data_IF_307120148548
#
_entry.id   IF_307120148548
#
_cell.length_a   1.000
_cell.length_b   1.000
_cell.length_c   1.000
_cell.angle_alpha   90.00
_cell.angle_beta   90.00
_cell.angle_gamma   90.00
#
_symmetry.space_group_name_H-M   'P 1'
#
loop_
_entity.id
_entity.type
_entity.pdbx_description
1 polymer ?
#
# COMPACT_ATOMS: atom_id res chain seq x y z
N UNK A 1 22.86 -51.18 53.52
CA UNK A 1 23.10 -49.77 52.49
C UNK A 1 21.26 -50.13 51.50
N UNK A 2 20.58 -48.97 52.06
CA UNK A 2 19.38 -49.29 51.54
C UNK A 2 19.01 -48.75 50.22
N UNK A 3 18.48 -49.57 49.55
CA UNK A 3 17.70 -48.97 48.03
C UNK A 3 16.43 -48.17 48.28
N UNK A 4 17.11 -46.51 48.49
CA UNK A 4 15.87 -46.08 49.16
C UNK A 4 16.04 -44.53 48.85
N UNK A 5 16.30 -44.05 47.70
CA UNK A 5 16.70 -42.33 47.34
C UNK A 5 16.88 -42.22 46.06
N UNK A 6 15.81 -43.28 45.08
CA UNK A 6 15.50 -43.30 43.52
C UNK A 6 14.41 -41.89 43.49
N UNK A 7 14.33 -40.70 43.77
CA UNK A 7 13.09 -39.91 43.05
C UNK A 7 12.73 -40.22 41.73
N UNK A 8 11.37 -40.31 41.54
CA UNK A 8 11.04 -40.78 40.10
C UNK A 8 11.10 -39.52 39.05
N UNK A 9 11.66 -39.99 38.79
CA UNK A 9 11.89 -39.30 36.68
C UNK A 9 10.65 -38.74 36.58
N UNK A 10 10.20 -37.87 36.65
CA UNK A 10 8.31 -37.83 36.07
C UNK A 10 8.10 -38.21 35.09
N UNK A 11 7.51 -38.65 34.51
CA UNK A 11 6.73 -39.10 33.35
C UNK A 11 6.61 -38.15 32.48
N UNK A 12 7.36 -38.42 31.11
CA UNK A 12 7.09 -36.81 29.94
C UNK A 12 5.51 -36.76 30.05
N UNK A 13 4.77 -35.39 29.99
CA UNK A 13 3.71 -35.27 29.47
C UNK A 13 3.20 -35.50 27.86
N UNK A 14 2.46 -36.61 27.82
CA UNK A 14 1.76 -37.68 27.14
C UNK A 14 0.70 -36.79 26.31
N UNK A 15 0.36 -35.30 27.04
CA UNK A 15 -1.20 -35.07 26.39
C UNK A 15 -1.17 -34.27 24.88
N UNK A 16 -1.54 -34.10 23.84
CA UNK A 16 -1.64 -33.64 23.01
C UNK A 16 -0.89 -32.08 23.07
N UNK A 17 -0.60 -31.42 22.12
CA UNK A 17 0.14 -30.12 21.78
C UNK A 17 -0.50 -28.95 22.04
N UNK A 18 -2.02 -29.76 22.23
CA UNK A 18 -3.29 -28.42 22.45
C UNK A 18 -3.61 -28.11 23.55
N UNK A 19 -3.32 -29.32 24.49
CA UNK A 19 -3.81 -29.47 26.11
C UNK A 19 -2.92 -28.93 26.96
N UNK A 20 -1.69 -28.71 26.57
CA UNK A 20 -0.69 -28.14 27.40
C UNK A 20 -1.05 -26.96 27.90
N UNK A 21 -0.91 -26.67 28.83
CA UNK A 21 -0.97 -25.48 30.02
C UNK A 21 0.28 -24.55 28.69
N UNK A 22 -0.34 -23.52 28.18
CA UNK A 22 0.89 -22.26 27.95
C UNK A 22 1.79 -21.99 28.97
N UNK A 23 2.87 -22.82 29.18
CA UNK A 23 4.30 -22.11 29.49
C UNK A 23 4.81 -21.19 28.83
N UNK A 24 4.06 -20.13 28.34
CA UNK A 24 4.26 -19.05 27.84
C UNK A 24 4.91 -17.81 29.16
N UNK A 25 5.98 -18.15 29.37
CA UNK A 25 6.57 -16.89 30.43
C UNK A 25 5.81 -15.45 29.52
N UNK A 26 4.89 -14.77 30.46
CA UNK A 26 4.73 -13.30 29.76
C UNK A 26 5.61 -12.58 29.24
N UNK A 27 5.71 -12.20 28.08
CA UNK A 27 6.05 -11.10 26.93
C UNK A 27 7.16 -10.07 27.51
N UNK A 28 8.34 -11.10 27.54
CA UNK A 28 9.30 -9.82 27.42
C UNK A 28 10.22 -10.24 26.37
N UNK A 29 10.50 -9.12 26.05
CA UNK A 29 10.82 -8.55 24.53
C UNK A 29 11.91 -9.46 24.73
N UNK A 30 11.98 -10.42 23.44
CA UNK A 30 13.58 -11.49 23.41
C UNK A 30 14.87 -10.09 22.57
N UNK A 31 14.50 -9.10 21.94
CA UNK A 31 14.82 -8.11 21.82
C UNK A 31 15.38 -6.95 22.58
N UNK A 32 16.46 -5.97 23.24
CA UNK A 32 16.76 -5.17 23.94
C UNK A 32 15.78 -3.72 23.73
N UNK A 33 15.38 -3.43 24.85
CA UNK A 33 14.86 -1.82 24.85
C UNK A 33 15.61 -0.99 24.08
N UNK A 34 14.73 -0.44 22.91
CA UNK A 34 15.00 0.27 22.11
C UNK A 34 15.72 -0.08 20.83
N UNK A 35 15.63 -1.37 20.77
CA UNK A 35 16.33 -2.05 19.56
C UNK A 35 15.58 -1.15 18.01
N UNK A 36 16.77 -0.76 17.67
CA UNK A 36 15.92 0.26 16.13
C UNK A 36 14.96 -1.44 15.15
N UNK A 37 15.35 -2.46 14.96
CA UNK A 37 15.15 -3.42 14.41
C UNK A 37 13.57 -4.29 15.35
N UNK A 38 12.48 -4.46 14.40
CA UNK A 38 11.58 -4.72 14.88
C UNK A 38 11.46 -6.05 13.88
N UNK A 39 11.05 -7.13 14.73
CA UNK A 39 10.72 -8.71 14.53
C UNK A 39 9.34 -8.95 14.19
N UNK A 40 9.04 -9.18 13.27
CA UNK A 40 7.49 -9.33 12.29
C UNK A 40 7.07 -11.10 12.06
N UNK A 41 7.96 -11.94 12.23
CA UNK A 41 7.65 -13.62 13.04
C UNK A 41 8.65 -13.89 11.79
N UNK A 42 7.87 -15.07 11.64
CA UNK A 42 8.54 -15.99 10.18
C UNK A 42 7.67 -17.01 9.76
N UNK A 43 7.68 -17.21 8.32
CA UNK A 43 7.09 -18.14 7.47
C UNK A 43 8.05 -19.24 6.60
N UNK A 44 7.62 -20.64 7.50
CA UNK A 44 8.83 -21.76 7.16
C UNK A 44 10.20 -20.93 7.35
N UNK A 45 11.47 -21.56 6.71
CA UNK A 45 12.85 -21.09 7.02
C UNK A 45 13.10 -19.56 7.11
N UNK A 46 12.10 -18.35 6.63
CA UNK A 46 12.18 -17.21 6.43
C UNK A 46 12.00 -16.56 7.73
N UNK A 47 12.38 -15.37 7.98
CA UNK A 47 12.51 -14.74 9.40
C UNK A 47 12.31 -12.83 8.79
N UNK A 48 10.94 -12.47 9.18
CA UNK A 48 11.01 -11.14 8.50
C UNK A 48 11.03 -10.08 9.68
N UNK A 49 11.95 -9.18 9.30
CA UNK A 49 11.73 -7.74 10.04
C UNK A 49 11.53 -6.46 9.37
N UNK A 50 11.36 -5.27 10.36
CA UNK A 50 11.93 -4.40 10.07
C UNK A 50 12.97 -3.32 10.43
N UNK A 51 13.83 -2.86 9.53
CA UNK A 51 14.93 -1.95 9.76
C UNK A 51 15.10 -1.33 10.28
N UNK A 52 15.92 -0.84 10.88
CA UNK A 52 15.83 1.25 11.54
C UNK A 52 15.57 2.08 10.46
N UNK A 53 15.27 1.83 9.01
CA UNK A 53 14.77 2.50 8.57
C UNK A 53 13.34 2.19 8.07
N UNK A 54 12.66 1.13 8.70
CA UNK A 54 11.26 0.82 9.21
C UNK A 54 11.02 0.27 7.43
N UNK A 55 12.21 -0.31 6.99
CA UNK A 55 12.02 -1.36 5.34
C UNK A 55 11.35 -2.71 5.76
N UNK A 56 10.60 -3.31 5.33
CA UNK A 56 10.61 -5.24 5.49
C UNK A 56 11.70 -5.72 4.40
N UNK A 57 11.91 -6.37 5.50
CA UNK A 57 13.69 -7.31 5.51
C UNK A 57 13.12 -8.87 5.66
N UNK A 58 13.68 -9.68 4.87
CA UNK A 58 13.57 -10.82 4.48
C UNK A 58 14.69 -11.66 4.71
N UNK A 59 15.06 -12.74 6.04
CA UNK A 59 15.95 -12.97 6.27
C UNK A 59 15.85 -14.60 5.84
N UNK A 60 16.13 -15.48 4.84
CA UNK A 60 16.29 -16.96 4.57
C UNK A 60 17.19 -17.25 5.31
N UNK A 61 17.69 -18.59 5.16
CA UNK A 61 18.66 -19.35 6.03
C UNK A 61 20.19 -18.86 5.33
N UNK A 62 20.22 -18.47 4.35
CA UNK A 62 21.41 -18.05 3.06
C UNK A 62 21.61 -16.62 3.80
N UNK A 63 20.75 -16.01 3.81
CA UNK A 63 21.31 -14.32 4.08
C UNK A 63 21.57 -14.07 5.42
N UNK A 64 21.77 -14.89 6.75
CA UNK A 64 22.67 -14.59 7.53
C UNK A 64 24.03 -14.42 7.88
N UNK A 65 24.84 -13.25 7.50
CA UNK A 65 25.87 -12.88 7.62
C UNK A 65 26.07 -11.57 8.17
N UNK A 66 27.40 -11.12 8.74
CA UNK A 66 27.42 -10.13 10.00
C UNK A 66 26.98 -8.56 8.65
N UNK A 67 27.63 -8.62 7.58
CA UNK A 67 26.83 -7.36 6.73
C UNK A 67 25.30 -7.51 6.70
N UNK A 68 24.78 -8.45 6.47
CA UNK A 68 23.75 -8.36 6.47
C UNK A 68 22.81 -8.04 7.76
N UNK A 69 23.03 -8.37 8.94
CA UNK A 69 22.88 -7.90 10.29
C UNK A 69 23.34 -6.26 10.33
N UNK A 70 24.58 -5.96 10.29
CA UNK A 70 25.20 -4.27 10.09
C UNK A 70 23.84 -3.79 9.04
N UNK A 71 23.66 -4.34 8.13
CA UNK A 71 22.28 -3.49 7.20
C UNK A 71 21.04 -3.54 7.44
N UNK A 72 20.56 -4.04 9.04
CA UNK A 72 19.08 -4.25 9.18
C UNK A 72 19.59 -2.96 10.38
N UNK A 73 20.35 -2.53 11.18
CA UNK A 73 20.84 -1.30 12.01
C UNK A 73 21.23 -0.46 11.69
N UNK A 74 21.70 -0.31 10.13
CA UNK A 74 21.85 0.76 9.50
C UNK A 74 22.73 1.82 9.90
N UNK A 75 22.00 3.02 10.30
CA UNK A 75 22.74 4.17 10.81
C UNK A 75 23.01 3.74 12.36
N UNK A 76 22.29 2.87 12.97
CA UNK A 76 21.92 2.68 14.65
C UNK A 76 22.93 1.37 14.46
N UNK A 77 23.93 1.00 14.12
CA UNK A 77 24.96 -0.34 13.99
C UNK A 77 25.17 -0.22 15.73
N UNK A 78 26.00 0.89 15.98
CA UNK A 78 26.32 1.03 17.52
C UNK A 78 25.48 0.57 18.80
N UNK A 79 24.13 0.31 18.18
CA UNK A 79 23.22 -0.78 18.86
C UNK A 79 23.95 -2.11 19.31
N UNK A 80 23.91 -2.56 17.86
CA UNK A 80 25.06 -3.89 17.99
C UNK A 80 26.10 -4.26 19.10
N UNK A 81 26.96 -3.16 19.32
CA UNK A 81 28.10 -3.52 19.75
C UNK A 81 27.79 -3.07 20.96
N UNK A 82 26.74 -2.29 21.54
CA UNK A 82 26.27 -2.00 23.03
C UNK A 82 25.70 -2.43 23.51
N UNK A 83 24.93 -3.79 23.07
CA UNK A 83 23.94 -5.02 23.53
C UNK A 83 24.52 -6.33 23.46
N UNK A 84 25.54 -6.62 22.49
CA UNK A 84 26.52 -8.07 22.25
C UNK A 84 27.63 -7.64 21.38
N UNK A 85 28.70 -6.99 22.67
CA UNK A 85 29.77 -6.37 22.43
C UNK A 85 31.25 -7.54 21.99
N UNK A 86 31.66 -8.10 20.93
CA UNK A 86 32.77 -8.77 20.99
C UNK A 86 33.89 -7.98 21.56
N UNK A 87 34.54 -8.89 22.60
CA UNK A 87 36.08 -8.17 23.19
C UNK A 87 36.73 -9.05 22.48
N UNK A 88 38.13 -7.74 22.28
CA UNK A 88 39.16 -8.55 21.60
C UNK A 88 40.37 -8.62 22.90
N UNK A 89 41.18 -8.65 22.50
CA UNK A 89 42.62 -9.35 23.60
C UNK A 89 42.71 -8.40 24.42
N UNK A 90 42.61 -8.57 25.49
CA UNK A 90 43.68 -7.36 26.61
C UNK A 90 44.49 -6.75 26.45
N UNK A 91 44.32 -5.79 26.65
CA UNK A 91 45.40 -4.32 26.42
C UNK A 91 46.13 -4.05 27.92
N UNK A 92 47.18 -3.95 28.44
CA UNK A 92 47.32 -3.85 30.05
C UNK A 92 48.25 -2.47 29.62
N UNK A 93 47.39 -1.86 30.83
CA UNK A 93 47.79 -0.22 30.88
C UNK A 93 49.19 -0.66 31.75
N UNK A 94 50.15 0.23 30.73
CA UNK A 94 51.99 0.30 31.45
C UNK A 94 52.37 0.93 32.68
N UNK A 95 51.29 1.80 32.98
CA UNK A 95 51.28 3.05 34.27
C UNK A 95 50.67 1.94 35.27
N UNK A 96 49.27 2.00 35.23
CA UNK A 96 48.47 1.51 36.12
C UNK A 96 48.37 -0.39 36.42
N UNK A 97 49.05 -1.02 35.12
CA UNK A 97 48.96 -2.65 35.48
C UNK A 97 47.50 -3.20 35.07
N UNK A 98 46.62 -2.25 34.81
CA UNK A 98 45.15 -2.64 34.63
C UNK A 98 44.84 -3.02 33.30
N UNK A 99 44.44 -4.10 33.09
CA UNK A 99 43.77 -4.74 31.68
C UNK A 99 42.27 -4.50 31.41
N UNK A 100 42.57 -3.88 30.45
CA UNK A 100 40.93 -3.60 29.75
C UNK A 100 40.61 -4.45 28.57
N UNK A 101 39.63 -5.03 28.07
CA UNK A 101 39.42 -5.68 27.08
C UNK A 101 39.02 -4.40 25.77
N UNK A 102 39.23 -3.94 24.59
CA UNK A 102 39.03 -3.18 24.14
C UNK A 102 37.45 -3.81 22.97
N UNK A 103 36.55 -3.17 23.31
CA UNK A 103 35.57 -3.68 21.91
C UNK A 103 36.02 -3.95 20.61
N UNK A 104 36.01 -4.70 19.97
CA UNK A 104 36.46 -4.81 18.64
C UNK A 104 34.96 -5.18 17.36
N UNK A 105 34.23 -4.82 17.91
CA UNK A 105 32.76 -5.21 16.86
C UNK A 105 31.62 -6.12 17.72
N UNK A 106 31.14 -6.81 17.49
CA UNK A 106 29.44 -7.26 18.16
C UNK A 106 30.00 -9.21 17.86
N UNK A 107 29.40 -9.62 18.86
CA UNK A 107 28.86 -11.16 19.04
C UNK A 107 27.66 -11.46 17.77
N UNK A 108 28.46 -11.91 16.76
CA UNK A 108 27.71 -11.97 15.73
C UNK A 108 26.72 -13.27 15.93
N UNK A 109 27.23 -14.61 16.55
CA UNK A 109 26.47 -15.82 16.71
C UNK A 109 25.72 -15.65 17.71
N UNK A 110 26.04 -14.53 18.56
CA UNK A 110 24.53 -14.46 19.52
C UNK A 110 23.49 -13.99 19.12
N UNK A 111 24.00 -12.30 18.22
CA UNK A 111 23.05 -11.38 18.07
C UNK A 111 22.12 -12.27 16.53
N UNK A 112 22.45 -13.30 15.32
CA UNK A 112 21.67 -14.22 14.77
C UNK A 112 20.85 -15.21 15.62
N UNK A 113 20.99 -15.40 17.09
CA UNK A 113 20.50 -16.53 17.66
C UNK A 113 19.18 -15.79 18.54
N UNK A 114 19.69 -14.46 18.81
CA UNK A 114 18.76 -13.45 19.40
C UNK A 114 17.77 -13.34 17.90
N UNK A 115 17.96 -12.84 17.26
CA UNK A 115 17.15 -12.52 16.44
C UNK A 115 16.28 -13.23 15.39
N UNK A 116 16.66 -14.60 15.79
CA UNK A 116 16.17 -15.57 14.95
C UNK A 116 15.16 -16.10 16.41
N UNK A 117 15.33 -15.90 17.56
CA UNK A 117 14.34 -16.51 18.52
C UNK A 117 13.66 -15.38 18.31
N UNK A 118 13.70 -14.08 18.55
CA UNK A 118 12.71 -13.00 18.62
C UNK A 118 11.82 -13.44 17.15
N UNK A 119 12.31 -13.56 15.74
CA UNK A 119 11.29 -13.68 14.87
C UNK A 119 10.22 -14.86 14.88
N UNK A 120 11.10 -16.19 15.67
CA UNK A 120 10.47 -17.44 16.09
C UNK A 120 9.13 -16.88 17.43
N UNK A 121 9.06 -16.22 18.44
CA UNK A 121 8.40 -15.46 19.44
C UNK A 121 7.31 -14.63 18.74
N UNK A 122 7.29 -13.78 17.40
CA UNK A 122 6.82 -13.38 16.94
C UNK A 122 5.21 -13.80 16.22
N UNK A 123 6.17 -15.02 16.45
CA UNK A 123 4.49 -16.20 15.60
C UNK A 123 5.20 -16.15 14.11
N UNK A 124 3.94 -16.97 13.16
CA UNK A 124 3.98 -17.10 11.86
C UNK A 124 3.33 -15.38 11.27
N UNK A 125 3.73 -15.44 10.09
CA UNK A 125 4.08 -13.67 9.66
C UNK A 125 3.96 -14.54 8.31
N UNK A 126 2.86 -14.11 7.31
CA UNK A 126 2.60 -14.08 5.76
C UNK A 126 2.64 -13.01 5.22
N UNK A 127 3.55 -12.55 4.81
CA UNK A 127 3.62 -10.71 3.95
C UNK A 127 2.51 -10.68 2.97
N UNK A 128 1.70 -11.59 2.39
CA UNK A 128 0.61 -11.34 1.90
C UNK A 128 -0.80 -11.54 1.94
N UNK A 129 -0.57 -11.74 3.22
CA UNK A 129 -1.84 -11.55 4.18
C UNK A 129 -2.16 -9.99 5.38
N UNK A 130 -0.46 -9.68 5.23
CA UNK A 130 -0.17 -8.85 6.88
C UNK A 130 0.60 -7.34 6.18
N UNK A 131 1.08 -7.41 4.81
CA UNK A 131 1.77 -6.01 4.60
C UNK A 131 0.60 -5.41 3.58
N UNK A 132 1.29 -3.98 3.84
CA UNK A 132 -0.17 -3.04 2.72
C UNK A 132 1.34 -1.92 2.67
N UNK A 133 1.47 -2.14 1.51
CA UNK A 133 2.31 -0.86 0.96
C UNK A 133 2.11 0.19 -0.22
N UNK A 134 2.21 1.25 -0.77
CA UNK A 134 1.70 2.60 -0.98
C UNK A 134 0.48 2.71 -1.36
N UNK A 135 -0.84 3.46 -1.03
CA UNK A 135 -2.09 3.90 -1.39
C UNK A 135 -2.61 4.17 -0.42
N UNK A 136 -4.28 4.15 -0.54
CA UNK A 136 -4.96 4.45 0.46
C UNK A 136 -5.44 3.01 0.77
N UNK A 137 -5.75 2.77 1.95
CA UNK A 137 -6.58 1.46 2.93
C UNK A 137 -7.47 2.10 4.01
N UNK A 138 -7.72 0.92 4.46
CA UNK A 138 -9.04 0.97 5.20
C UNK A 138 -8.84 0.30 6.82
N UNK A 139 -8.69 0.96 8.22
CA UNK A 139 -8.48 0.35 9.18
C UNK A 139 -9.98 -0.41 9.49
N UNK A 140 -9.73 -1.22 10.31
CA UNK A 140 -10.62 -2.34 10.73
C UNK A 140 -11.87 -1.15 11.44
N UNK A 141 -11.56 -0.21 12.47
CA UNK A 141 -12.83 1.09 12.51
C UNK A 141 -13.37 2.08 11.62
N UNK A 142 -12.77 1.94 10.36
CA UNK A 142 -13.10 2.71 9.39
C UNK A 142 -12.44 3.87 8.58
N UNK A 143 -11.18 4.08 9.82
CA UNK A 143 -10.28 4.85 9.06
C UNK A 143 -9.42 5.03 7.98
N UNK A 144 -9.19 6.08 7.47
CA UNK A 144 -8.28 6.00 6.08
C UNK A 144 -7.06 6.26 6.33
N UNK A 145 -6.36 5.34 5.90
CA UNK A 145 -4.79 5.20 5.64
C UNK A 145 -4.30 5.53 4.80
N UNK A 146 -3.41 6.88 4.47
CA UNK A 146 -2.58 6.94 3.31
C UNK A 146 -1.45 7.00 3.37
N UNK A 147 -1.03 5.63 2.93
CA UNK A 147 0.26 5.72 2.65
C UNK A 147 1.18 6.45 1.17
N UNK A 148 2.12 7.10 1.53
CA UNK A 148 2.68 8.00 1.04
C UNK A 148 4.39 7.21 0.94
N UNK A 149 4.60 6.50 0.86
CA UNK A 149 5.99 5.88 0.62
C UNK A 149 6.67 6.27 2.41
N UNK A 150 7.73 7.25 2.07
CA UNK A 150 8.18 7.35 3.67
C UNK A 150 7.26 7.52 4.93
N UNK A 151 5.76 8.37 4.85
CA UNK A 151 5.19 8.54 5.62
C UNK A 151 3.76 8.17 5.74
N UNK A 152 2.88 8.16 6.68
CA UNK A 152 1.47 7.47 6.52
C UNK A 152 0.64 8.80 6.63
N UNK A 153 -0.23 9.15 6.34
CA UNK A 153 -1.31 10.08 6.95
C UNK A 153 -2.59 9.08 7.62
N UNK A 154 -2.61 9.53 8.56
CA UNK A 154 -4.62 8.84 8.79
C UNK A 154 -4.97 9.77 9.23
N UNK A 155 -6.24 9.59 8.13
CA UNK A 155 -7.16 10.07 7.91
C UNK A 155 -8.43 10.13 9.57
N UNK A 156 -8.62 11.24 9.82
CA UNK A 156 -9.58 11.41 10.77
C UNK A 156 -10.93 10.58 10.47
N UNK A 157 -11.13 9.93 12.35
CA UNK A 157 -12.32 9.17 12.55
C UNK A 157 -13.74 10.13 12.31
N UNK A 158 -14.75 9.69 11.40
CA UNK A 158 -16.06 10.58 11.88
C UNK A 158 -16.24 10.76 13.35
N UNK A 159 -16.48 12.27 13.94
CA UNK A 159 -16.95 12.39 15.08
C UNK A 159 -18.44 11.34 15.75
N UNK A 160 -18.56 10.50 16.55
CA UNK A 160 -19.33 9.95 17.19
C UNK A 160 -19.46 10.73 18.80
N UNK A 161 -20.40 11.59 18.80
CA UNK A 161 -21.01 12.23 20.42
C UNK A 161 -19.99 13.44 19.95
N UNK A 162 -18.94 13.94 18.99
CA UNK A 162 -18.35 14.93 19.37
C UNK A 162 -16.63 14.90 19.74
N UNK A 163 -16.42 13.23 19.59
CA UNK A 163 -14.85 12.77 19.69
C UNK A 163 -14.64 11.86 18.52
N UNK A 164 -13.90 12.74 17.56
CA UNK A 164 -13.55 12.41 16.32
C UNK A 164 -11.71 12.52 16.26
N UNK A 165 -11.50 11.72 15.86
CA UNK A 165 -9.49 11.85 15.49
C UNK A 165 -9.52 13.34 14.11
N UNK A 166 -8.65 14.04 14.22
CA UNK A 166 -8.07 14.81 13.56
C UNK A 166 -7.45 13.77 12.83
N UNK A 167 -6.77 13.92 11.03
CA UNK A 167 -5.65 13.18 10.67
C UNK A 167 -4.76 13.94 10.91
N UNK A 168 -3.84 12.42 10.93
CA UNK A 168 -2.00 12.75 11.42
C UNK A 168 -1.14 12.04 10.98
N UNK A 169 -0.16 12.65 10.66
CA UNK A 169 0.74 11.91 10.31
C UNK A 169 1.66 10.96 11.01
N UNK A 170 2.14 9.54 10.43
CA UNK A 170 2.77 8.41 11.84
C UNK A 170 3.62 8.21 10.52
N UNK A 171 4.91 7.38 11.24
CA UNK A 171 5.94 6.92 10.72
C UNK A 171 5.39 5.26 9.88
N UNK A 172 5.99 4.71 9.21
CA UNK A 172 5.98 3.69 8.72
C UNK A 172 6.23 2.60 9.98
N UNK A 173 5.40 1.58 9.82
CA UNK A 173 5.61 0.76 10.88
C UNK A 173 4.65 -0.14 10.95
N UNK A 174 4.35 -0.79 12.39
CA UNK A 174 2.82 -1.87 12.21
C UNK A 174 1.42 -0.55 12.66
N UNK A 175 0.62 -0.87 12.29
CA UNK A 175 -0.74 -0.30 12.46
C UNK A 175 -2.11 -1.22 12.32
N UNK A 176 -2.74 -1.58 13.37
CA UNK A 176 -3.61 -1.75 13.02
C UNK A 176 -3.66 -3.01 12.68
N UNK A 177 -2.66 -4.02 13.24
CA UNK A 177 -2.47 -5.73 12.79
C UNK A 177 -1.72 -5.35 11.10
N UNK A 178 -1.63 -4.56 10.83
CA UNK A 178 -0.81 -4.95 9.31
C UNK A 178 0.74 -3.96 9.55
N UNK A 179 1.82 -4.60 8.55
CA UNK A 179 2.75 -3.70 8.56
C UNK A 179 2.79 -2.87 7.40
N UNK A 180 2.79 -1.80 7.45
CA UNK A 180 3.22 -0.77 6.09
C UNK A 180 4.62 -0.06 5.82
N UNK A 181 5.50 -0.60 5.45
CA UNK A 181 7.11 -0.88 5.41
C UNK A 181 7.66 0.59 4.92
N UNK A 182 8.11 1.37 4.97
CA UNK A 182 8.89 2.22 4.36
C UNK A 182 9.23 1.91 2.64
N UNK A 183 9.00 2.89 2.15
CA UNK A 183 8.90 2.66 0.26
C UNK A 183 9.31 4.10 -0.22
N UNK A 184 9.59 4.01 -1.46
CA UNK A 184 10.24 5.23 -2.09
C UNK A 184 9.07 6.22 -1.94
N UNK A 185 8.98 7.91 -2.15
CA UNK A 185 7.99 8.69 -1.46
C UNK A 185 7.02 9.07 -2.75
N UNK A 186 5.79 9.33 -2.56
CA UNK A 186 4.45 9.55 -3.81
C UNK A 186 4.27 10.79 -2.95
N UNK A 187 3.82 11.40 -4.27
CA UNK A 187 3.05 13.02 -3.82
C UNK A 187 1.79 13.25 -1.86
N UNK A 188 2.62 13.59 -1.76
CA UNK A 188 2.00 13.84 -0.14
C UNK A 188 0.82 14.79 -0.54
N UNK A 189 -0.60 14.74 0.42
CA UNK A 189 -1.47 15.42 0.44
C UNK A 189 -1.46 16.75 1.23
N UNK A 190 -1.61 18.10 0.89
CA UNK A 190 -0.80 19.25 1.13
C UNK A 190 -1.29 19.64 2.91
N UNK A 191 -0.20 20.81 3.26
CA UNK A 191 -0.65 20.40 5.15
C UNK A 191 -2.10 21.27 5.54
N UNK A 192 -2.77 22.07 4.77
CA UNK A 192 -3.80 22.11 4.92
C UNK A 192 -4.74 21.88 3.12
N UNK A 193 -6.15 21.70 3.70
CA UNK A 193 -7.07 21.98 2.17
C UNK A 193 -8.11 23.31 1.90
N UNK A 194 -7.73 24.07 1.35
CA UNK A 194 -8.81 25.21 1.08
C UNK A 194 -10.52 23.63 0.72
N UNK A 195 -10.96 24.56 1.39
CA UNK A 195 -12.75 23.62 1.72
C UNK A 195 -12.98 23.48 -0.11
N UNK A 196 -13.78 23.76 -0.91
CA UNK A 196 -14.00 23.26 -2.11
C UNK A 196 -13.08 23.53 -3.47
N UNK A 197 -12.08 24.76 -3.33
CA UNK A 197 -11.08 25.15 -4.53
C UNK A 197 -10.64 24.01 -5.02
N UNK A 198 -10.16 22.80 -4.45
CA UNK A 198 -8.82 22.20 -5.41
C UNK A 198 -9.86 21.42 -6.49
N UNK A 199 -11.44 21.44 -5.97
CA UNK A 199 -12.29 20.52 -6.50
C UNK A 199 -12.91 21.43 -7.97
N UNK A 200 -13.35 22.55 -7.38
CA UNK A 200 -13.53 23.72 -8.37
C UNK A 200 -12.49 23.92 -9.63
N UNK A 201 -11.20 24.23 -9.11
CA UNK A 201 -10.27 24.74 -9.83
C UNK A 201 -10.02 22.88 -10.96
N UNK A 202 -10.29 21.95 -10.45
CA UNK A 202 -10.12 21.09 -11.37
C UNK A 202 -11.16 21.07 -12.13
N UNK A 203 -12.35 20.96 -11.98
CA UNK A 203 -13.37 20.83 -12.56
C UNK A 203 -13.32 22.03 -13.84
N UNK A 204 -13.18 23.55 -13.62
CA UNK A 204 -13.28 24.74 -14.48
C UNK A 204 -12.56 23.77 -15.66
N UNK A 205 -11.05 23.55 -15.28
CA UNK A 205 -9.63 23.04 -16.09
C UNK A 205 -10.53 21.74 -16.93
N UNK A 206 -10.97 20.88 -16.24
CA UNK A 206 -11.49 19.80 -17.45
C UNK A 206 -12.57 19.92 -18.01
N UNK A 207 -13.68 21.19 -18.02
CA UNK A 207 -14.61 21.57 -18.67
C UNK A 207 -14.21 22.44 -19.88
N UNK A 208 -12.76 22.59 -19.78
CA UNK A 208 -11.99 23.44 -21.38
C UNK A 208 -11.78 22.47 -22.23
N UNK A 209 -11.71 20.79 -22.15
CA UNK A 209 -11.96 19.71 -23.04
C UNK A 209 -13.05 19.95 -23.96
N UNK A 210 -13.30 19.64 -24.82
CA UNK A 210 -14.47 19.57 -26.22
C UNK A 210 -15.36 18.32 -25.78
N UNK A 211 -15.93 17.89 -24.94
CA UNK A 211 -16.81 16.42 -24.22
C UNK A 211 -17.93 16.49 -24.37
N UNK A 212 -17.92 15.05 -25.65
CA UNK A 212 -19.08 14.63 -25.89
C UNK A 212 -20.56 15.27 -25.17
N UNK A 213 -20.34 14.43 -23.77
CA UNK A 213 -21.27 15.46 -22.74
C UNK A 213 -20.81 16.30 -21.54
N UNK A 214 -20.80 17.58 -22.29
CA UNK A 214 -19.68 18.94 -21.46
C UNK A 214 -20.51 19.06 -20.04
N UNK A 215 -21.45 18.61 -19.74
CA UNK A 215 -22.54 18.70 -18.47
C UNK A 215 -22.45 17.48 -17.49
N UNK A 216 -21.51 16.18 -18.28
CA UNK A 216 -21.75 14.88 -17.78
C UNK A 216 -20.20 14.81 -17.13
N UNK A 217 -19.80 14.25 -17.76
CA UNK A 217 -17.97 13.91 -18.46
C UNK A 217 -17.20 14.47 -17.70
N UNK A 218 -16.82 15.78 -17.11
CA UNK A 218 -16.00 16.74 -16.74
C UNK A 218 -16.15 16.30 -15.23
N UNK A 219 -17.67 15.84 -14.46
CA UNK A 219 -18.29 15.76 -13.21
C UNK A 219 -17.23 14.27 -13.07
N UNK A 220 -17.50 13.31 -13.53
CA UNK A 220 -17.65 11.85 -13.72
C UNK A 220 -16.13 11.78 -13.67
N UNK A 221 -15.34 12.34 -14.62
CA UNK A 221 -13.72 12.32 -14.29
C UNK A 221 -13.15 13.10 -12.96
N UNK A 222 -13.82 13.81 -12.60
CA UNK A 222 -13.59 14.75 -11.05
C UNK A 222 -14.05 13.66 -10.25
N UNK A 223 -14.99 12.84 -10.52
CA UNK A 223 -14.95 11.79 -9.28
C UNK A 223 -14.36 10.83 -9.68
N UNK A 224 -13.96 10.31 -10.12
CA UNK A 224 -12.87 9.07 -11.03
C UNK A 224 -11.59 9.39 -10.32
N UNK A 225 -11.00 11.28 -10.14
CA UNK A 225 -9.44 11.78 -9.80
C UNK A 225 -9.85 11.36 -8.45
N UNK A 226 -10.82 11.95 -7.34
CA UNK A 226 -10.84 12.06 -6.33
C UNK A 226 -11.37 10.08 -5.71
N UNK A 227 -11.82 9.43 -6.31
CA UNK A 227 -11.53 7.87 -6.16
C UNK A 227 -10.33 7.24 -6.45
N UNK A 228 -9.30 7.91 -7.51
CA UNK A 228 -7.81 7.17 -7.36
C UNK A 228 -7.37 7.72 -6.01
N UNK A 229 -7.23 8.66 -5.25
CA UNK A 229 -6.94 8.97 -4.02
C UNK A 229 -7.24 7.89 -3.16
N UNK A 230 -8.16 7.81 -2.93
CA UNK A 230 -8.83 6.79 -1.85
C UNK A 230 -9.39 5.12 -2.15
N UNK A 231 -8.59 4.62 -3.45
CA UNK A 231 -9.11 3.43 -4.06
C UNK A 231 -9.36 1.97 -3.29
N UNK A 232 -8.09 1.83 -2.50
CA UNK A 232 -7.99 0.60 -1.92
C UNK A 232 -8.61 0.74 -0.78
N UNK A 233 -9.45 1.96 -0.03
CA UNK A 233 -10.01 2.24 0.97
C UNK A 233 -11.58 1.62 0.65
N UNK A 234 -11.70 2.12 -0.97
CA UNK A 234 -13.33 2.49 -1.22
C UNK A 234 -14.07 0.78 -1.00
N UNK A 235 -15.40 0.47 -0.82
CA UNK A 235 -15.73 -0.60 -1.14
C UNK A 235 -15.94 -1.03 -2.36
N UNK A 236 -16.46 -0.02 -3.03
CA UNK A 236 -16.46 -0.44 -4.70
C UNK A 236 -15.77 0.71 -5.83
N UNK A 237 -14.56 0.42 -6.23
CA UNK A 237 -13.68 1.21 -7.41
C UNK A 237 -14.61 1.25 -8.93
N UNK A 238 -15.04 2.37 -8.63
CA UNK A 238 -14.79 2.98 -10.63
C UNK A 238 -13.61 2.80 -11.73
N UNK A 239 -14.23 2.29 -12.63
CA UNK A 239 -13.18 2.40 -13.06
C UNK A 239 -13.50 3.36 -14.80
N UNK A 240 -12.25 4.13 -15.82
CA UNK A 240 -13.03 5.18 -16.46
C UNK A 240 -12.12 5.01 -18.00
N UNK A 241 -12.72 4.95 -19.10
CA UNK A 241 -12.13 5.16 -20.46
C UNK A 241 -12.11 6.26 -20.93
N UNK A 242 -11.10 6.93 -21.21
CA UNK A 242 -11.69 8.28 -22.08
C UNK A 242 -10.94 8.11 -23.69
N UNK A 243 -11.55 7.99 -24.54
CA UNK A 243 -11.69 7.99 -25.67
C UNK A 243 -11.98 9.11 -26.66
N UNK A 244 -11.30 9.72 -28.05
CA UNK A 244 -11.53 10.21 -28.99
C UNK A 244 -10.47 10.31 -29.66
N UNK A 245 -10.33 10.96 -31.36
CA UNK A 245 -9.76 10.96 -32.30
C UNK A 245 -8.43 11.82 -32.13
N UNK A 246 -7.42 12.37 -32.84
CA UNK A 246 -6.42 12.99 -32.85
C UNK A 246 -6.63 14.72 -32.58
N UNK A 247 -5.93 15.43 -31.83
CA UNK A 247 -6.87 16.56 -31.53
C UNK A 247 -7.14 16.61 -30.78
N UNK A 248 -7.89 16.02 -30.29
CA UNK A 248 -9.08 15.82 -28.78
C UNK A 248 -8.49 15.96 -27.46
N UNK A 249 -7.00 16.32 -27.19
CA UNK A 249 -6.36 17.02 -26.16
C UNK A 249 -6.46 15.55 -25.09
N UNK A 250 -6.59 14.62 -25.37
CA UNK A 250 -5.96 13.04 -24.65
C UNK A 250 -4.94 13.31 -23.92
N UNK A 251 -3.51 13.57 -24.77
CA UNK A 251 -2.38 13.50 -24.49
C UNK A 251 -1.84 14.48 -23.37
N UNK A 252 -2.49 15.99 -23.41
CA UNK A 252 -3.11 16.51 -22.36
C UNK A 252 -3.51 16.28 -21.48
N UNK A 253 -4.30 15.52 -21.36
CA UNK A 253 -5.03 15.24 -19.93
C UNK A 253 -4.68 14.25 -19.38
N UNK A 254 -4.46 13.01 -20.55
CA UNK A 254 -3.95 11.89 -19.47
C UNK A 254 -1.96 11.27 -19.86
N UNK A 255 -1.88 12.17 -20.73
CA UNK A 255 -0.46 11.60 -21.11
C UNK A 255 0.61 12.02 -20.35
N UNK A 256 2.02 11.81 -20.64
CA UNK A 256 3.21 11.69 -19.64
C UNK A 256 2.80 13.19 -19.14
N UNK A 257 3.00 13.97 -19.44
CA UNK A 257 3.32 15.51 -19.07
C UNK A 257 1.55 16.18 -18.83
N UNK A 258 0.32 15.30 -18.69
CA UNK A 258 -0.71 15.61 -19.01
C UNK A 258 -1.26 16.54 -17.38
N UNK A 259 -2.38 16.64 -17.46
CA UNK A 259 -3.18 17.83 -16.22
C UNK A 259 -3.30 16.12 -14.83
N UNK A 260 -3.46 15.10 -15.58
CA UNK A 260 -3.43 14.00 -14.22
C UNK A 260 -1.90 13.86 -13.84
N UNK A 261 -1.07 13.08 -14.98
CA UNK A 261 0.36 13.01 -14.42
C UNK A 261 0.77 14.10 -13.81
N UNK A 262 0.36 15.46 -14.06
CA UNK A 262 0.79 16.57 -12.86
C UNK A 262 0.31 16.43 -11.34
N UNK A 263 -0.69 16.21 -11.09
CA UNK A 263 -1.91 15.81 -10.13
C UNK A 263 -1.19 14.74 -9.20
N UNK A 264 -0.54 13.71 -10.07
CA UNK A 264 -0.53 12.48 -9.24
C UNK A 264 1.03 12.59 -8.92
N UNK A 265 1.96 13.08 -9.92
CA UNK A 265 3.40 12.29 -9.93
C UNK A 265 2.88 10.92 -10.23
N UNK A 266 4.17 10.39 -9.52
CA UNK A 266 4.34 8.63 -8.97
C UNK A 266 3.27 8.13 -8.03
N UNK A 267 1.99 8.86 -7.79
CA UNK A 267 1.22 8.37 -6.78
C UNK A 267 -0.30 7.51 -7.75
N UNK A 268 0.40 6.89 -8.89
CA UNK A 268 0.22 6.66 -9.98
C UNK A 268 0.63 5.85 -11.14
N UNK A 269 0.51 4.70 -11.35
CA UNK A 269 1.05 3.58 -11.71
C UNK A 269 0.70 3.84 -13.34
N UNK A 270 1.68 4.25 -14.37
CA UNK A 270 1.37 4.76 -15.60
C UNK A 270 2.20 3.63 -16.63
N UNK A 271 1.47 2.65 -17.83
CA UNK A 271 1.86 2.34 -18.81
C UNK A 271 0.90 1.93 -19.69
N UNK A 272 1.74 1.97 -20.86
CA UNK A 272 1.32 1.95 -22.40
C UNK A 272 0.81 0.43 -22.49
N UNK A 273 1.90 -0.34 -21.74
CA UNK A 273 1.51 -1.81 -22.43
C UNK A 273 1.61 -2.53 -20.61
N UNK A 274 0.80 -3.24 -20.82
CA UNK A 274 1.00 -4.83 -19.72
C UNK A 274 0.23 -5.54 -19.85
N UNK A 275 0.59 -6.43 -18.90
CA UNK A 275 0.34 -7.96 -19.26
C UNK A 275 -0.65 -8.16 -17.97
N UNK A 276 -1.75 -8.93 -17.74
CA UNK A 276 -2.80 -9.18 -16.93
C UNK A 276 -1.52 -9.57 -15.30
N UNK A 277 -0.15 -10.32 -15.42
CA UNK A 277 0.05 -11.21 -14.62
C UNK A 277 1.68 -9.68 -13.87
N UNK A 278 1.49 -9.02 -14.68
CA UNK A 278 2.58 -7.54 -14.22
C UNK A 278 2.25 -6.99 -13.52
N UNK A 279 0.24 -6.45 -13.90
CA UNK A 279 -0.08 -5.59 -12.98
C UNK A 279 -0.55 -6.33 -11.92
N UNK A 280 -0.91 -7.53 -11.60
CA UNK A 280 -1.01 -8.45 -10.76
C UNK A 280 0.50 -7.98 -9.82
N UNK A 281 1.62 -8.45 -9.95
CA UNK A 281 2.80 -7.98 -9.25
C UNK A 281 3.19 -6.77 -8.66
N UNK A 282 2.43 -5.85 -9.66
CA UNK A 282 2.73 -4.41 -9.38
C UNK A 282 1.95 -3.46 -8.01
N UNK A 283 0.43 -4.47 -8.41
CA UNK A 283 -0.59 -4.30 -7.16
C UNK A 283 -0.31 -4.97 -5.99
N UNK A 284 0.18 -6.21 -6.28
CA UNK A 284 -0.25 -7.06 -5.04
C UNK A 284 -0.68 -6.35 -3.73
N UNK A 285 0.86 -5.54 -3.19
CA UNK A 285 0.51 -5.32 -1.74
C UNK A 285 -0.15 -3.14 -1.80
N UNK A 286 -0.10 -3.02 -2.70
CA UNK A 286 -0.42 -1.65 -2.88
C UNK A 286 -1.40 -1.32 -3.68
N UNK A 287 -1.86 -0.30 -3.26
CA UNK A 287 -3.38 0.23 -3.99
C UNK A 287 -3.43 1.44 -4.85
N UNK A 288 -1.82 2.09 -5.60
CA UNK A 288 -1.97 3.08 -5.85
C UNK A 288 -2.91 2.80 -7.40
N UNK A 289 -3.75 3.84 -8.08
CA UNK A 289 -4.38 3.56 -9.47
C UNK A 289 -2.82 3.43 -10.56
N UNK A 290 -3.91 2.92 -11.64
CA UNK A 290 -3.21 2.44 -12.49
C UNK A 290 -4.01 3.28 -13.85
N UNK A 291 -2.87 3.84 -14.64
CA UNK A 291 -3.32 4.27 -15.90
C UNK A 291 -2.60 3.98 -17.12
N UNK A 292 -3.79 3.45 -18.00
CA UNK A 292 -3.16 2.92 -19.35
C UNK A 292 -3.47 4.26 -20.14
N UNK A 293 -2.24 4.01 -21.11
CA UNK A 293 -1.95 5.66 -22.04
C UNK A 293 -1.91 4.43 -23.74
N UNK A 294 -3.18 4.72 -24.76
CA UNK A 294 -2.78 4.37 -26.07
C UNK A 294 -3.48 2.79 -25.87
N UNK A 295 -4.13 2.56 -24.96
CA UNK A 295 -4.65 0.94 -24.47
C UNK A 295 -5.36 0.66 -26.35
N UNK A 296 -4.57 0.29 -27.44
CA UNK A 296 -5.35 0.17 -28.22
C UNK A 296 -6.06 -1.30 -28.72
N UNK A 297 -7.22 -1.58 -29.50
CA UNK A 297 -7.43 -2.56 -29.49
C UNK A 297 -6.30 -3.58 -30.16
N UNK A 298 -6.29 -5.37 -29.72
CA UNK A 298 -4.90 -5.80 -30.48
C UNK A 298 -5.59 -6.66 -31.59
N UNK A 299 -4.73 -6.74 -32.62
CA UNK A 299 -5.34 -7.29 -33.77
C UNK A 299 -6.11 -8.87 -33.96
N UNK A 300 -5.94 -9.33 -32.97
CA UNK A 300 -6.81 -10.66 -32.44
C UNK A 300 -8.32 -10.10 -31.52
N UNK A 301 -9.54 -9.74 -32.52
CA UNK A 301 -10.59 -9.67 -32.40
C UNK A 301 -12.10 -10.49 -31.19
N UNK A 302 -11.72 -11.08 -31.02
CA UNK A 302 -12.66 -11.52 -30.07
C UNK A 302 -12.53 -12.19 -28.73
N UNK A 303 -11.28 -12.05 -27.89
CA UNK A 303 -11.40 -12.66 -26.39
C UNK A 303 -11.38 -11.23 -25.67
N UNK A 304 -12.04 -11.51 -24.42
CA UNK A 304 -11.98 -10.70 -23.35
C UNK A 304 -10.54 -10.19 -22.81
N UNK A 305 -10.13 -9.07 -23.14
CA UNK A 305 -8.94 -8.86 -22.57
C UNK A 305 -8.73 -8.98 -20.98
N UNK A 306 -7.61 -9.82 -20.71
CA UNK A 306 -7.72 -9.85 -19.33
C UNK A 306 -7.12 -8.67 -18.43
N UNK A 307 -6.96 -7.80 -18.71
CA UNK A 307 -6.42 -6.86 -17.95
C UNK A 307 -7.98 -5.90 -17.64
N UNK A 308 -8.64 -5.42 -18.99
CA UNK A 308 -9.87 -5.64 -18.53
C UNK A 308 -10.90 -6.42 -17.64
N UNK A 309 -10.69 -7.38 -17.59
CA UNK A 309 -11.09 -8.59 -16.68
C UNK A 309 -10.79 -8.42 -15.28
N UNK A 310 -9.44 -8.16 -15.49
CA UNK A 310 -8.50 -7.99 -13.87
C UNK A 310 -9.48 -6.49 -13.56
N UNK A 311 -9.73 -5.51 -13.97
CA UNK A 311 -10.41 -4.20 -13.91
C UNK A 311 -11.71 -4.27 -13.54
N UNK A 312 -12.41 -5.49 -13.58
CA UNK A 312 -14.03 -5.45 -13.66
C UNK A 312 -13.84 -6.14 -12.23
N UNK A 313 -12.81 -6.99 -11.44
CA UNK A 313 -12.82 -7.76 -10.69
C UNK A 313 -12.41 -6.79 -9.81
N UNK A 314 -11.49 -5.91 -10.09
CA UNK A 314 -10.68 -4.59 -8.90
C UNK A 314 -12.23 -3.41 -8.66
N UNK A 315 -13.16 -3.77 -9.43
CA UNK A 315 -14.41 -3.08 -8.91
C UNK A 315 -14.50 -3.31 -7.61
N UNK A 316 -15.14 -4.55 -7.77
CA UNK A 316 -15.89 -5.44 -6.23
C UNK A 316 -14.41 -5.60 -5.23
N UNK A 317 -13.18 -5.78 -5.59
CA UNK A 317 -12.28 -6.70 -4.93
C UNK A 317 -12.12 -8.00 -4.89
N UNK A 318 -13.25 -8.52 -5.35
CA UNK A 318 -13.39 -10.04 -5.98
C UNK A 318 -11.51 -10.50 -5.28
N UNK A 319 -11.59 -11.46 -4.77
CA UNK A 319 -10.42 -12.42 -5.03
C UNK A 319 -10.40 -13.29 -6.05
N UNK A 320 -9.25 -13.17 -6.51
CA UNK A 320 -8.96 -14.28 -7.22
C UNK A 320 -8.01 -15.30 -6.94
N UNK A 321 -8.55 -16.85 -6.68
CA UNK A 321 -7.54 -17.92 -6.07
C UNK A 321 -7.00 -18.67 -7.37
N UNK A 322 -6.17 -18.51 -7.79
CA UNK A 322 -4.48 -19.61 -8.12
C UNK A 322 -3.86 -20.46 -7.52
N UNK A 323 -4.21 -21.21 -8.30
CA UNK A 323 -3.14 -22.50 -7.66
C UNK A 323 -1.64 -21.94 -8.38
N UNK A 324 -0.68 -22.07 -7.45
CA UNK A 324 0.43 -21.97 -7.40
C UNK A 324 1.25 -23.67 -7.68
N UNK A 325 2.51 -23.54 -8.27
CA UNK A 325 2.99 -24.71 -8.41
C UNK A 325 3.29 -25.11 -6.79
N UNK A 326 3.18 -24.85 -5.65
CA UNK A 326 3.42 -25.25 -4.80
C UNK A 326 2.40 -25.75 -3.73
N UNK A 327 1.35 -25.71 -4.43
CA UNK A 327 0.01 -25.77 -3.93
C UNK A 327 -0.60 -25.36 -2.48
N UNK A 328 -0.29 -23.96 -2.53
CA UNK A 328 -0.26 -23.01 -1.87
C UNK A 328 -1.55 -21.68 -2.94
N UNK A 329 -2.71 -21.85 -2.59
CA UNK A 329 -3.28 -20.93 -3.34
C UNK A 329 -3.18 -19.53 -3.21
N UNK A 330 -2.67 -19.23 -3.68
CA UNK A 330 -1.92 -17.54 -3.69
C UNK A 330 -3.77 -16.54 -4.02
N UNK A 331 -3.90 -16.14 -3.10
CA UNK A 331 -5.03 -15.02 -2.92
C UNK A 331 -4.99 -13.70 -3.51
N UNK A 332 -4.97 -13.06 -4.49
CA UNK A 332 -4.51 -12.07 -4.92
C UNK A 332 -6.26 -10.77 -4.75
N UNK A 333 -6.51 -9.85 -4.66
CA UNK A 333 -7.59 -8.72 -5.04
C UNK A 333 -6.63 -7.35 -5.39
N UNK A 334 -6.96 -6.99 -6.48
CA UNK A 334 -6.67 -5.75 -7.01
C UNK A 334 -7.45 -4.41 -6.15
N UNK A 335 -6.77 -4.27 -5.25
CA UNK A 335 -7.82 -3.18 -4.57
C UNK A 335 -7.33 -1.26 -5.12
N UNK A 336 -7.22 -1.22 -6.64
CA UNK A 336 -7.05 -0.17 -7.36
C UNK A 336 -8.48 0.45 -8.28
N UNK A 337 -8.39 1.32 -8.72
CA UNK A 337 -8.98 2.09 -9.42
C UNK A 337 -8.45 2.02 -11.62
N UNK A 338 -8.63 1.81 -12.36
CA UNK A 338 -8.39 1.91 -13.65
C UNK A 338 -8.83 3.08 -14.62
N UNK A 339 -7.89 3.77 -15.00
CA UNK A 339 -8.30 4.70 -16.07
C UNK A 339 -7.68 4.47 -17.26
N UNK A 340 -8.03 3.88 -18.34
CA UNK A 340 -7.99 3.49 -19.37
C UNK A 340 -7.72 4.96 -20.72
N UNK A 341 -7.30 5.16 -21.87
CA UNK A 341 -6.93 5.62 -22.85
C UNK A 341 -7.00 5.13 -24.09
N UNK A 342 -7.64 5.36 -25.39
CA UNK A 342 -7.68 4.99 -26.50
C UNK A 342 -8.06 6.21 -27.46
N UNK A 343 -7.75 5.93 -28.89
CA UNK A 343 -8.53 6.13 -30.03
C UNK A 343 -9.48 5.26 -29.92
N UNK A 344 -9.71 4.22 -30.30
CA UNK A 344 -10.99 3.15 -30.09
C UNK A 344 -11.06 2.08 -29.07
N UNK A 345 -12.37 2.26 -28.99
CA UNK A 345 -12.60 1.25 -27.52
C UNK A 345 -12.81 -0.49 -27.92
N UNK A 346 -11.42 -1.07 -27.65
CA UNK A 346 -11.65 -2.75 -27.91
C UNK A 346 -13.14 -3.06 -27.93
N UNK A 347 -13.42 -4.29 -28.20
CA UNK A 347 -14.70 -4.83 -28.28
C UNK A 347 -14.62 -5.69 -26.46
N UNK A 348 -15.50 -5.53 -25.80
CA UNK A 348 -16.09 -5.93 -24.43
C UNK A 348 -17.08 -6.35 -24.49
N UNK A 349 -16.95 -7.90 -23.36
CA UNK A 349 -18.01 -8.45 -22.96
C UNK A 349 -19.03 -7.27 -21.81
N UNK A 350 -20.42 -7.39 -22.18
CA UNK A 350 -21.19 -6.66 -21.39
C UNK A 350 -21.23 -6.72 -20.49
N UNK A 351 -20.80 -7.63 -19.03
CA UNK A 351 -20.02 -7.63 -18.08
C UNK A 351 -18.94 -6.58 -17.73
N UNK A 352 -18.21 -6.72 -18.88
CA UNK A 352 -17.02 -5.55 -18.62
C UNK A 352 -17.31 -4.23 -18.58
N UNK A 353 -18.07 -4.03 -19.66
CA UNK A 353 -18.58 -2.58 -20.02
C UNK A 353 -19.32 -2.10 -19.64
N UNK A 354 -20.11 -2.30 -18.49
CA UNK A 354 -21.35 -1.98 -17.31
C UNK A 354 -20.42 -1.76 -15.78
N UNK A 355 -18.76 -2.42 -16.04
CA UNK A 355 -18.05 -1.70 -14.63
C UNK A 355 -17.52 -0.54 -15.45
N UNK A 356 -17.64 0.29 -16.11
CA UNK A 356 -16.56 1.03 -17.28
C UNK A 356 -17.59 2.80 -17.36
N UNK A 357 -16.85 3.84 -17.18
CA UNK A 357 -17.47 5.15 -17.21
C UNK A 357 -16.49 5.63 -18.87
N UNK A 358 -17.43 5.50 -19.29
CA UNK A 358 -16.41 6.26 -21.05
C UNK A 358 -16.85 7.56 -21.10
N UNK A 359 -15.91 8.31 -21.02
CA UNK A 359 -15.54 9.41 -21.27
C UNK A 359 -15.14 9.99 -23.08
N UNK A 360 -16.04 10.58 -23.50
CA UNK A 360 -15.85 10.71 -25.16
C UNK A 360 -15.27 12.08 -25.05
N UNK A 361 -14.19 12.35 -26.05
CA UNK A 361 -13.43 13.57 -26.34
C UNK A 361 -14.06 14.09 -27.69
N UNK A 362 -14.13 14.99 -28.20
CA UNK A 362 -14.18 15.89 -29.73
C UNK A 362 -12.81 16.29 -29.97
N UNK A 363 -12.62 16.82 -30.98
CA UNK A 363 -11.43 17.75 -31.41
C UNK A 363 -11.73 19.00 -31.02
N UNK A 364 -10.82 19.42 -29.95
CA UNK A 364 -10.61 20.89 -29.67
C UNK A 364 -10.86 21.76 -30.85
N UNK A 365 -11.81 22.88 -30.34
CA UNK A 365 -11.74 24.15 -31.42
C UNK A 365 -10.33 24.47 -31.72
N UNK A 366 -10.37 25.25 -32.92
CA UNK A 366 -9.12 26.08 -32.96
C UNK A 366 -8.80 27.06 -32.50
N UNK A 367 -7.69 26.83 -31.94
CA UNK A 367 -6.74 28.37 -30.90
C UNK A 367 -7.18 27.98 -29.39
N UNK A 368 -8.28 26.42 -29.05
CA UNK A 368 -8.46 25.99 -27.64
C UNK A 368 -7.29 24.99 -27.15
N UNK A 369 -5.89 25.29 -27.17
CA UNK A 369 -4.72 24.70 -26.59
C UNK A 369 -4.61 25.23 -25.22
N UNK A 370 -4.62 23.90 -24.21
CA UNK A 370 -4.77 24.30 -23.00
C UNK A 370 -3.33 23.82 -22.62
N UNK A 371 -3.03 25.04 -21.77
CA UNK A 371 -1.74 25.25 -21.55
C UNK A 371 -1.68 24.83 -20.50
N UNK A 372 -0.50 24.11 -19.29
CA UNK A 372 -0.42 23.24 -18.23
C UNK A 372 0.57 23.81 -17.28
N UNK A 373 0.71 24.80 -16.37
CA UNK A 373 1.59 24.46 -15.21
C UNK A 373 1.94 23.15 -14.30
N UNK A 374 3.14 22.93 -14.54
CA UNK A 374 3.29 21.64 -13.73
C UNK A 374 2.78 21.53 -12.41
N UNK A 375 3.82 23.01 -12.15
CA UNK A 375 4.09 23.14 -10.37
C UNK A 375 2.74 23.28 -9.96
N UNK A 376 2.05 23.83 -10.17
CA UNK A 376 0.71 24.76 -10.45
C UNK A 376 -0.57 23.25 -10.01
N UNK A 377 -0.24 22.32 -11.14
CA UNK A 377 -1.33 21.15 -11.24
C UNK A 377 -0.94 20.28 -9.78
N UNK A 378 0.50 20.02 -9.78
CA UNK A 378 0.77 19.32 -8.42
C UNK A 378 0.42 19.64 -7.34
N UNK A 379 0.73 21.47 -7.11
CA UNK A 379 -0.23 21.78 -5.67
C UNK A 379 -1.75 21.64 -5.51
N UNK A 380 -2.41 21.81 -6.98
CA UNK A 380 -4.11 21.52 -7.00
C UNK A 380 -4.43 20.35 -6.73
N UNK A 381 -2.81 19.36 -6.62
CA UNK A 381 -3.51 17.69 -6.84
C UNK A 381 -3.00 17.39 -5.12
N UNK A 382 -2.20 18.32 -4.81
CA UNK A 382 -1.70 17.92 -2.61
C UNK A 382 -3.18 18.02 -2.52
N UNK A 383 -3.84 18.96 -2.79
CA UNK A 383 -4.71 19.85 -2.32
C UNK A 383 -6.04 19.21 -2.15
N UNK A 384 -6.12 18.05 -3.25
CA UNK A 384 -7.57 17.04 -3.49
C UNK A 384 -7.08 16.03 -2.73
N UNK A 385 -5.97 15.78 -2.56
CA UNK A 385 -5.60 14.85 -2.05
C UNK A 385 -5.63 14.75 -0.17
N UNK A 386 -5.29 15.94 -0.18
CA UNK A 386 -5.86 16.46 1.36
C UNK A 386 -7.52 16.54 1.30
N UNK A 387 -7.68 17.33 0.98
CA UNK A 387 -9.40 17.46 0.54
C UNK A 387 -9.78 16.00 0.65
N UNK A 388 -9.53 15.01 0.10
CA UNK A 388 -10.41 13.42 0.01
C UNK A 388 -9.77 12.68 1.97
N UNK A 389 -8.70 13.04 2.43
CA UNK A 389 -8.70 12.85 3.45
C UNK A 389 -9.43 13.35 4.48
N UNK A 390 -9.62 15.25 4.78
CA UNK A 390 -10.33 15.56 5.93
C UNK A 390 -11.93 15.07 5.44
N UNK A 391 -12.35 14.70 4.03
CA UNK A 391 -13.70 14.40 4.01
C UNK A 391 -13.75 13.14 4.14
N UNK A 392 -12.99 12.02 4.49
CA UNK A 392 -13.42 10.66 4.61
C UNK A 392 -14.70 10.18 5.32
N UNK A 393 -14.38 10.82 7.21
CA UNK A 393 -15.25 10.66 7.93
C UNK A 393 -17.55 10.77 6.82
N UNK A 394 -17.35 11.75 5.94
CA UNK A 394 -18.59 12.01 5.32
C UNK A 394 -18.58 11.24 4.02
N UNK A 395 -17.98 10.13 3.97
CA UNK A 395 -17.99 10.04 2.24
C UNK A 395 -18.76 8.54 2.22
N UNK A 396 -18.94 8.06 3.62
CA UNK A 396 -20.32 6.84 3.62
C UNK A 396 -21.60 7.29 3.27
N UNK A 397 -22.00 8.56 4.31
CA UNK A 397 -22.82 9.21 4.29
C UNK A 397 -23.52 9.45 3.15
N UNK A 398 -22.01 10.15 2.26
CA UNK A 398 -22.71 11.03 0.98
C UNK A 398 -23.01 10.03 -0.08
N UNK A 399 -22.43 9.17 -0.15
CA UNK A 399 -22.70 7.94 -0.73
C UNK A 399 -24.05 7.17 -0.72
N UNK A 400 -24.20 6.89 0.69
CA UNK A 400 -25.88 6.68 1.10
C UNK A 400 -26.89 7.56 0.61
N UNK A 401 -26.63 8.77 0.71
CA UNK A 401 -27.74 9.69 0.49
C UNK A 401 -27.61 10.01 -1.94
N UNK A 402 -26.86 9.25 -2.14
CA UNK A 402 -26.37 9.21 -3.72
C UNK A 402 -27.09 8.18 -3.84
N UNK A 403 -27.23 7.02 -3.54
CA UNK A 403 -27.99 5.72 -3.98
C UNK A 403 -29.30 6.19 -3.03
N UNK A 404 -29.49 6.53 -2.47
CA UNK A 404 -30.97 7.07 -2.05
C UNK A 404 -31.82 7.70 -3.61
N UNK A 405 -30.87 8.71 -3.63
CA UNK A 405 -31.65 9.38 -4.22
C UNK A 405 -31.55 9.06 -5.93
N UNK A 406 -30.92 8.08 -6.50
CA UNK A 406 -30.98 7.17 -7.59
C UNK A 406 -31.58 6.30 -7.66
N UNK A 407 -32.15 5.81 -6.71
CA UNK A 407 -33.50 4.42 -6.56
C UNK A 407 -34.38 5.62 -6.36
N UNK A 408 -34.36 6.88 -5.83
CA UNK A 408 -35.84 7.38 -5.69
C UNK A 408 -36.46 7.61 -7.22
N UNK A 409 -35.29 7.78 -8.08
CA UNK A 409 -35.53 7.92 -9.62
C UNK A 409 -35.17 6.64 -10.55
N UNK A 410 -35.89 5.44 -9.93
CA UNK A 410 -35.74 3.95 -10.76
C UNK A 410 -34.04 3.96 -11.58
N UNK A 411 -33.54 4.49 -11.26
CA UNK A 411 -31.86 4.17 -11.42
C UNK A 411 -31.79 3.09 -11.18
N UNK A 412 -31.80 2.14 -12.48
CA UNK A 412 -30.73 0.50 -11.32
C UNK A 412 -29.63 1.08 -11.53
N UNK A 413 -29.12 0.45 -10.38
CA UNK A 413 -27.99 0.53 -9.54
C UNK A 413 -27.37 -0.71 -9.71
N UNK A 414 -26.36 -1.45 -10.25
CA UNK A 414 -25.51 -2.81 -9.73
C UNK A 414 -24.06 -2.75 -8.89
N UNK A 415 -24.01 -2.32 -8.22
CA UNK A 415 -23.31 -2.50 -7.46
C UNK A 415 -22.87 -0.77 -7.00
#
# INVERSE_FOLDING_TARGET
MGIADIKPVDAPDLRPANDRPDEREPDQPILPPGCPVEALGRLGTASFFLDEARQMVRMSTKDWNDVAILSLYGRRAQFLEQHWPKFGKPVTDKDTGEKTFPIVGFDYANVKKVMILAASHAGIFDPEGRVRERGAHRSAEGELILHCGDRILLGGLKRINGEGRAPRWVDPGLIDGFVYPTKPSIPKPAAESPSTAPGEKTLAMLKTWNWVRPNIDPFLLLGQLGAMVVAGALPWRPHSWITGGRGTGKSTLNGEHGLIAGMFGDGVIRTADATEAGIRQLTKLQTLPIMFDEREPGEQGTTSDPVIKLARLASSGSKIHRGSQDHNAAEFAAQTCFLFSSILIPPMLAQDRSRLTFLELQPLKAGAGVRLDVAEWRQVGAMLRRRMVDQWGRFQETLDAYQLALSAVKFDQRG
#
